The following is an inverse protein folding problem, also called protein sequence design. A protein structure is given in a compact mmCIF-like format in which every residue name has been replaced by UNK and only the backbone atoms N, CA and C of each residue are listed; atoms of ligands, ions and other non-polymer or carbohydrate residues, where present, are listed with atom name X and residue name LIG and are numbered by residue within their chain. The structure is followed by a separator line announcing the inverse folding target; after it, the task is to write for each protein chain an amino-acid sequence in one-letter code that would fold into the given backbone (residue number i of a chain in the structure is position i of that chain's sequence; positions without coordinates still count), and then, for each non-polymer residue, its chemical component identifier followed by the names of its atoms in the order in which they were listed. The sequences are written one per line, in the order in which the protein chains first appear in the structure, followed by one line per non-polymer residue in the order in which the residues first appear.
data_IF_086128207350
#
_entry.id   IF_086128207350
#
_cell.length_a   1.000
_cell.length_b   1.000
_cell.length_c   1.000
_cell.angle_alpha   90.00
_cell.angle_beta   90.00
_cell.angle_gamma   90.00
#
_symmetry.space_group_name_H-M   'P 1'
#
loop_
_entity.id
_entity.type
_entity.pdbx_description
1 polymer ?
#
# COMPACT_ATOMS: atom_id res chain seq x y z
N UNK A 1 -0.87 0.55 -31.61
CA UNK A 1 -0.40 -0.39 -30.71
C UNK A 1 1.11 -0.27 -30.02
N UNK A 2 1.04 1.11 -29.31
CA UNK A 2 2.59 1.31 -28.40
C UNK A 2 3.09 0.44 -27.28
N UNK A 3 4.04 -0.49 -27.97
CA UNK A 3 4.75 -1.40 -26.98
C UNK A 3 5.21 -0.64 -25.86
N UNK A 4 4.79 -0.75 -24.41
CA UNK A 4 5.42 -0.20 -23.40
C UNK A 4 6.84 -0.91 -23.24
N UNK A 5 8.10 0.19 -23.08
CA UNK A 5 9.34 -0.75 -23.13
C UNK A 5 9.43 -0.65 -21.68
N UNK A 6 10.17 -2.07 -21.18
CA UNK A 6 10.15 -2.56 -20.28
C UNK A 6 11.58 -2.04 -19.99
N UNK A 7 12.05 -0.67 -19.55
CA UNK A 7 12.83 -0.51 -19.25
C UNK A 7 11.95 0.49 -17.41
N UNK A 8 13.18 -0.40 -16.87
CA UNK A 8 12.98 -0.06 -14.83
C UNK A 8 12.04 0.87 -14.87
N UNK A 9 11.09 0.66 -15.01
CA UNK A 9 9.61 1.91 -14.17
C UNK A 9 9.93 1.45 -12.93
N UNK A 10 10.43 2.59 -12.30
CA UNK A 10 10.27 2.90 -10.69
C UNK A 10 9.18 3.57 -10.36
N UNK A 11 8.24 3.23 -9.81
CA UNK A 11 6.79 3.23 -9.09
C UNK A 11 7.07 4.53 -7.91
N UNK A 12 7.46 5.43 -7.94
CA UNK A 12 7.28 6.22 -6.63
C UNK A 12 6.27 6.44 -5.89
N UNK A 13 6.20 5.81 -4.14
CA UNK A 13 5.15 5.91 -3.57
C UNK A 13 4.13 7.37 -3.79
N UNK A 14 4.12 8.44 -4.06
CA UNK A 14 3.58 9.45 -4.99
C UNK A 14 3.02 9.58 -5.90
N UNK A 15 3.97 8.80 -6.81
CA UNK A 15 3.18 8.01 -8.02
C UNK A 15 2.03 7.57 -7.92
N UNK A 16 2.10 6.59 -7.12
CA UNK A 16 1.31 4.94 -7.00
C UNK A 16 -0.09 6.21 -6.21
N UNK A 17 0.27 6.69 -5.31
CA UNK A 17 -0.66 6.88 -4.84
C UNK A 17 -1.71 8.15 -5.43
N UNK A 18 -0.82 8.91 -6.26
CA UNK A 18 -2.14 9.76 -7.10
C UNK A 18 -2.74 8.92 -8.31
N UNK A 19 -2.31 7.90 -8.75
CA UNK A 19 -2.70 6.80 -9.53
C UNK A 19 -4.27 6.38 -9.30
N UNK A 20 -3.66 5.81 -7.88
CA UNK A 20 -4.91 5.33 -7.23
C UNK A 20 -6.22 6.28 -6.99
N UNK A 21 -6.17 7.67 -6.74
CA UNK A 21 -6.46 8.58 -6.63
C UNK A 21 -7.57 9.18 -7.74
N UNK A 22 -6.82 9.16 -9.14
CA UNK A 22 -7.41 9.11 -10.44
C UNK A 22 -8.30 7.89 -10.74
N UNK A 23 -7.59 6.83 -10.40
CA UNK A 23 -8.36 5.56 -10.87
C UNK A 23 -9.55 5.48 -10.33
N UNK A 24 -9.96 5.65 -8.73
CA UNK A 24 -10.73 5.42 -7.80
C UNK A 24 -11.36 6.69 -7.47
N UNK A 25 -10.61 7.49 -7.01
CA UNK A 25 -11.11 8.34 -5.91
C UNK A 25 -12.49 9.20 -6.10
N UNK A 26 -12.87 8.78 -6.73
CA UNK A 26 -14.84 9.29 -7.09
C UNK A 26 -15.27 8.29 -6.43
N UNK A 27 -15.22 7.06 -6.28
CA UNK A 27 -15.36 6.01 -5.69
C UNK A 27 -15.24 5.95 -4.42
N UNK A 28 -14.06 5.91 -3.99
CA UNK A 28 -13.46 5.70 -2.20
C UNK A 28 -14.36 7.61 -1.85
N UNK A 29 -14.65 8.21 -2.56
CA UNK A 29 -14.65 9.75 -1.99
C UNK A 29 -16.57 9.16 -1.55
N UNK A 30 -17.18 8.87 -2.58
CA UNK A 30 -18.80 8.19 -2.44
C UNK A 30 -19.19 7.41 -1.49
N UNK A 31 -17.93 6.12 -1.14
CA UNK A 31 -18.17 4.71 -0.35
C UNK A 31 -17.83 5.27 1.07
N UNK A 32 -17.06 6.38 1.07
CA UNK A 32 -16.53 7.05 2.81
C UNK A 32 -15.55 6.11 3.39
N UNK A 33 -14.46 6.91 4.54
CA UNK A 33 -13.77 6.39 5.08
C UNK A 33 -14.06 5.47 5.16
N UNK A 34 -14.79 5.07 6.09
CA UNK A 34 -15.56 3.89 7.28
C UNK A 34 -15.14 2.83 6.51
N UNK A 35 -16.24 2.71 5.30
CA UNK A 35 -16.27 1.68 4.48
C UNK A 35 -15.14 1.18 3.47
N UNK A 36 -14.55 2.29 3.25
CA UNK A 36 -12.95 1.79 2.81
C UNK A 36 -11.94 1.22 3.70
N UNK A 37 -12.18 1.19 4.94
CA UNK A 37 -11.65 0.61 5.93
C UNK A 37 -11.94 -0.83 6.47
N UNK A 38 -13.11 -1.13 5.80
CA UNK A 38 -13.78 -2.80 5.67
C UNK A 38 -13.17 -2.88 4.67
N UNK A 39 -13.27 -2.66 3.39
CA UNK A 39 -12.57 -2.85 2.45
C UNK A 39 -11.30 -3.53 2.67
N UNK A 40 -10.35 -2.65 3.25
CA UNK A 40 -8.90 -3.00 3.47
C UNK A 40 -8.61 -4.27 4.68
N UNK A 41 -9.65 -4.03 5.78
CA UNK A 41 -9.84 -5.50 6.62
C UNK A 41 -10.27 -6.45 5.44
N UNK A 42 -10.90 -6.40 5.12
CA UNK A 42 -11.83 -7.56 3.89
C UNK A 42 -9.98 -8.65 3.02
N UNK A 43 -9.58 -7.48 2.47
CA UNK A 43 -8.07 -8.36 1.47
C UNK A 43 -7.02 -8.46 2.76
N UNK A 44 -7.44 -7.71 4.14
CA UNK A 44 -5.54 -8.57 4.88
C UNK A 44 -6.57 -9.86 5.57
N UNK A 45 -8.21 -9.91 5.36
CA UNK A 45 -8.47 -11.37 5.80
C UNK A 45 -7.61 -12.48 4.93
N UNK A 46 -8.05 -11.93 3.53
CA UNK A 46 -7.76 -12.93 2.23
C UNK A 46 -6.39 -13.14 1.78
N UNK A 47 -5.84 -12.24 2.52
CA UNK A 47 -4.23 -12.06 2.43
C UNK A 47 -3.65 -13.35 3.85
N UNK A 48 -4.36 -13.40 4.74
CA UNK A 48 -4.37 -13.71 5.72
C UNK A 48 -4.42 -15.70 5.65
N UNK A 49 -5.51 -15.56 4.84
CA UNK A 49 -6.11 -16.64 4.01
C UNK A 49 -4.92 -17.33 3.56
N UNK A 50 -4.37 -16.36 2.09
CA UNK A 50 -3.37 -16.51 1.16
C UNK A 50 -1.92 -17.49 1.94
N UNK A 51 -1.65 -16.55 2.82
CA UNK A 51 -0.27 -17.09 3.92
C UNK A 51 -0.48 -18.20 4.56
N UNK A 52 -1.85 -18.59 5.01
CA UNK A 52 -1.95 -19.68 5.83
C UNK A 52 -2.35 -21.44 5.16
N UNK A 53 -2.61 -21.26 3.53
CA UNK A 53 -2.21 -22.08 2.60
C UNK A 53 -1.44 -22.26 2.12
N UNK A 54 -0.02 -21.07 1.76
CA UNK A 54 1.00 -21.15 1.12
C UNK A 54 1.02 -20.73 -0.03
N UNK A 55 -0.07 -20.26 -0.53
CA UNK A 55 -0.93 -19.89 -1.74
C UNK A 55 0.10 -18.44 -2.32
N UNK A 56 1.33 -19.03 -2.45
CA UNK A 56 1.67 -17.62 -3.09
C UNK A 56 1.28 -16.87 -4.48
N UNK A 57 0.90 -17.48 -5.17
CA UNK A 57 -0.18 -16.44 -6.29
C UNK A 57 -1.32 -15.56 -5.46
N UNK A 58 -1.92 -16.04 -4.71
CA UNK A 58 -3.02 -15.51 -4.24
C UNK A 58 -2.31 -14.29 -3.19
N UNK A 59 -1.14 -14.67 -2.24
CA UNK A 59 -0.44 -14.09 -1.53
C UNK A 59 0.01 -12.59 -2.31
N UNK A 60 0.59 -12.57 -3.90
CA UNK A 60 0.64 -11.63 -4.29
C UNK A 60 -0.30 -10.48 -4.48
N UNK A 61 -1.05 -11.01 -5.15
CA UNK A 61 -2.54 -10.27 -5.45
C UNK A 61 -3.16 -9.52 -4.16
N UNK A 62 -3.10 -10.21 -2.90
CA UNK A 62 -3.96 -10.00 -1.91
C UNK A 62 -2.52 -8.33 -1.32
N UNK A 63 -1.31 -8.70 -1.14
CA UNK A 63 -0.21 -7.93 -1.49
C UNK A 63 -0.70 -6.49 -1.85
N UNK A 64 -1.25 -6.37 -2.90
CA UNK A 64 -1.32 -6.03 -3.73
C UNK A 64 -2.60 -4.73 -3.50
N UNK A 65 -3.50 -5.88 -3.31
CA UNK A 65 -4.99 -5.12 -2.81
C UNK A 65 -4.89 -4.56 -1.85
N UNK A 66 -4.27 -4.73 -0.41
CA UNK A 66 -4.05 -4.59 0.40
C UNK A 66 -3.32 -2.92 0.45
N UNK A 67 -2.30 -2.59 -0.33
CA UNK A 67 -1.38 -1.65 -0.66
C UNK A 67 -2.34 -0.78 -1.45
N UNK A 68 -3.37 -1.29 -2.45
CA UNK A 68 -4.34 -0.20 -3.26
C UNK A 68 -5.36 0.47 -2.07
N UNK A 69 -5.58 -0.40 -1.39
CA UNK A 69 -6.75 0.69 -0.06
C UNK A 69 -5.76 1.27 0.86
N UNK A 70 -4.25 0.97 1.42
CA UNK A 70 -4.01 2.06 1.81
C UNK A 70 -3.91 2.62 1.31
N UNK A 71 -3.48 3.57 0.10
CA UNK A 71 -3.67 4.30 -0.66
C UNK A 71 -4.87 5.33 -1.30
N UNK A 72 -6.12 4.07 -0.67
CA UNK A 72 -7.32 4.73 -1.05
C UNK A 72 -7.65 5.13 0.58
N UNK A 73 -7.49 4.81 1.58
CA UNK A 73 -7.66 5.81 3.04
C UNK A 73 -6.56 7.35 2.69
N UNK A 74 -5.31 7.43 2.38
CA UNK A 74 -4.69 8.10 2.38
C UNK A 74 -5.22 9.21 1.70
N UNK A 75 -5.73 8.94 0.50
CA UNK A 75 -6.39 9.74 -0.29
C UNK A 75 -7.66 10.04 0.49
N UNK A 76 -8.17 10.06 1.22
CA UNK A 76 -9.73 9.92 1.91
C UNK A 76 -9.30 10.96 2.97
N UNK A 77 -8.09 10.70 3.82
CA UNK A 77 -7.80 11.76 4.63
C UNK A 77 -6.47 12.45 4.49
N UNK A 78 -6.37 12.60 2.71
CA UNK A 78 -5.47 13.53 2.11
C UNK A 78 -3.68 13.47 3.54
N UNK A 79 -3.52 12.21 3.19
CA UNK A 79 -2.35 11.88 4.22
C UNK A 79 -1.42 11.56 2.92
N UNK A 80 0.06 12.69 2.88
CA UNK A 80 1.00 12.35 2.13
C UNK A 80 1.68 10.93 2.40
N UNK A 81 1.43 9.46 1.60
CA UNK A 81 2.00 8.80 2.34
C UNK A 81 3.75 8.47 1.78
N UNK A 82 4.22 9.28 1.17
CA UNK A 82 5.64 9.08 0.99
C UNK A 82 5.82 9.99 2.15
N UNK A 83 5.61 11.54 2.70
CA UNK A 83 5.95 11.48 3.50
C UNK A 83 5.99 11.00 4.97
N UNK A 84 4.76 10.60 5.28
CA UNK A 84 4.51 9.98 6.46
C UNK A 84 5.46 8.33 6.85
N UNK A 85 5.53 7.88 5.58
CA UNK A 85 6.76 6.33 5.45
C UNK A 85 7.95 7.14 6.00
N UNK A 86 8.38 8.13 5.14
CA UNK A 86 9.87 8.62 5.78
C UNK A 86 9.86 9.52 7.13
N UNK A 87 8.90 10.26 7.56
CA UNK A 87 9.10 10.43 8.62
C UNK A 87 9.15 9.25 9.57
N UNK A 88 8.01 7.98 8.91
CA UNK A 88 8.29 7.38 10.80
C UNK A 88 9.80 6.36 10.36
N UNK A 89 10.22 6.09 9.00
CA UNK A 89 11.31 5.14 8.83
C UNK A 89 12.44 6.07 7.62
N UNK A 90 12.84 6.66 8.67
CA UNK A 90 14.29 7.99 7.65
C UNK A 90 15.16 6.85 7.22
N UNK A 91 15.46 5.77 6.94
CA UNK A 91 16.31 4.90 6.54
C UNK A 91 16.77 4.21 7.34
N UNK A 92 16.37 4.35 8.64
CA UNK A 92 17.06 3.54 9.76
C UNK A 92 15.55 2.94 10.53
N UNK A 93 15.78 2.07 11.38
CA UNK A 93 14.75 1.47 12.65
C UNK A 93 14.32 2.90 13.51
N UNK A 94 13.13 3.08 13.05
CA UNK A 94 13.06 4.23 14.37
C UNK A 94 13.58 3.70 16.07
N UNK A 95 13.42 2.66 16.28
CA UNK A 95 13.68 2.21 17.71
C UNK A 95 15.22 2.38 17.86
N UNK A 96 16.24 1.78 17.32
CA UNK A 96 17.34 1.76 17.34
C UNK A 96 18.62 2.63 16.29
N UNK A 97 17.87 3.08 15.49
CA UNK A 97 18.70 4.04 14.39
C UNK A 97 19.34 3.24 14.11
N UNK A 98 19.44 1.60 13.85
CA UNK A 98 20.51 1.09 12.59
C UNK A 98 19.68 0.64 11.03
N UNK A 99 20.52 0.59 10.15
CA UNK A 99 19.79 -0.32 8.58
C UNK A 99 21.36 -1.57 8.72
N UNK A 100 21.20 -2.44 8.66
CA UNK A 100 20.04 -3.18 9.12
C UNK A 100 19.70 -3.08 11.15
N UNK A 101 18.46 -3.52 11.33
CA UNK A 101 17.60 -3.38 12.32
C UNK A 101 18.27 -4.24 12.79
N UNK A 102 18.52 -3.98 14.81
CA UNK A 102 19.07 -5.12 15.66
C UNK A 102 18.64 -5.24 16.37
N UNK A 103 17.16 -4.77 16.79
CA UNK A 103 15.97 -5.36 18.02
C UNK A 103 15.57 -6.53 17.80
N UNK A 104 15.53 -7.32 18.63
CA UNK A 104 15.30 -8.52 19.27
C UNK A 104 13.69 -8.73 19.32
N UNK A 105 13.13 -7.88 19.44
CA UNK A 105 11.70 -7.81 19.38
C UNK A 105 10.67 -6.84 18.44
#
# INVERSE_FOLDING_TARGET
MSGCNSGDVILEIKEFQQFMSDLYGHNDRRRGATATMLWLVEEVGELAEAVRRHDTENIREELADCFAWVGALANLYNVDLETAFLEKYPRACPTCGKNPCVCTD
#
